data_IF_283712223281
#
_entry.id   IF_283712223281
#
_cell.length_a   1.000
_cell.length_b   1.000
_cell.length_c   1.000
_cell.angle_alpha   90.00
_cell.angle_beta   90.00
_cell.angle_gamma   90.00
#
_symmetry.space_group_name_H-M   'P 1'
#
loop_
_entity.id
_entity.type
_entity.pdbx_description
1 polymer ?
#
# COMPACT_ATOMS: atom_id res chain seq x y z
N UNK A 1 22.76 30.17 14.97
CA UNK A 1 21.77 29.92 14.63
C UNK A 1 21.02 28.73 14.39
N UNK A 2 20.29 28.53 15.16
CA UNK A 2 19.74 26.93 15.38
C UNK A 2 17.93 27.01 14.47
N UNK A 3 17.89 26.59 13.75
CA UNK A 3 17.11 26.24 12.53
C UNK A 3 15.59 25.43 13.50
N UNK A 4 14.84 26.58 14.15
CA UNK A 4 13.60 25.66 14.31
C UNK A 4 13.00 24.38 13.69
N UNK A 5 13.06 23.18 13.76
CA UNK A 5 12.29 22.52 12.75
C UNK A 5 11.18 22.81 12.07
N UNK A 6 10.77 23.20 11.25
CA UNK A 6 9.86 23.80 10.46
C UNK A 6 8.93 22.62 10.68
N UNK A 7 7.82 23.25 11.76
CA UNK A 7 6.20 22.85 11.82
C UNK A 7 5.68 22.49 10.61
N UNK A 8 6.02 21.74 9.62
CA UNK A 8 5.14 21.86 8.38
C UNK A 8 4.25 21.29 8.48
N UNK A 9 3.12 22.08 8.31
CA UNK A 9 2.13 21.41 8.03
C UNK A 9 1.60 20.44 7.70
N UNK A 10 1.31 19.27 8.98
CA UNK A 10 1.37 17.82 8.46
C UNK A 10 -0.32 17.50 7.22
N UNK A 11 -0.34 17.83 5.95
CA UNK A 11 -1.29 17.68 5.38
C UNK A 11 -1.33 16.67 4.92
N UNK A 12 -2.56 15.95 5.64
CA UNK A 12 -3.07 14.87 4.94
C UNK A 12 -3.31 14.35 4.10
N UNK A 13 -3.06 12.99 3.77
CA UNK A 13 -3.96 12.26 2.15
C UNK A 13 -5.66 13.36 1.96
N UNK A 14 -5.76 13.24 0.83
CA UNK A 14 -7.41 13.90 0.65
C UNK A 14 -8.15 13.08 0.88
N UNK A 15 -9.15 13.43 1.63
CA UNK A 15 -10.25 12.45 2.34
C UNK A 15 -11.42 11.95 0.86
N UNK A 16 -11.64 10.47 1.21
CA UNK A 16 -12.15 10.06 0.27
C UNK A 16 -13.65 10.77 -0.08
N UNK A 17 -14.30 11.30 0.49
CA UNK A 17 -15.70 12.57 0.42
C UNK A 17 -15.23 13.99 0.78
N UNK A 18 -16.05 14.18 0.36
CA UNK A 18 -16.49 15.64 0.61
C UNK A 18 -17.17 16.37 1.74
N UNK A 19 -16.57 17.33 2.23
CA UNK A 19 -16.96 17.56 3.56
C UNK A 19 -18.37 18.26 3.79
N UNK A 20 -18.90 18.75 2.92
CA UNK A 20 -20.54 19.19 2.86
C UNK A 20 -21.32 17.97 2.35
N UNK A 21 -21.35 17.62 1.13
CA UNK A 21 -22.21 16.46 1.03
C UNK A 21 -22.19 15.02 1.54
N UNK A 22 -20.97 14.76 1.75
CA UNK A 22 -20.54 13.26 2.13
C UNK A 22 -20.52 12.39 0.78
N UNK A 23 -20.65 12.37 -0.29
CA UNK A 23 -21.04 11.92 -1.26
C UNK A 23 -19.09 11.59 -1.28
N UNK A 24 -18.64 10.70 -2.18
CA UNK A 24 -17.80 10.23 -2.73
C UNK A 24 -17.34 11.32 -3.70
N UNK A 25 -15.86 11.91 -3.47
CA UNK A 25 -14.91 12.36 -4.21
C UNK A 25 -13.89 11.60 -5.38
N UNK A 26 -14.36 10.17 -5.28
CA UNK A 26 -13.55 9.15 -6.18
C UNK A 26 -13.71 9.62 -7.75
N UNK A 27 -14.81 9.90 -8.00
CA UNK A 27 -15.02 9.57 -9.12
C UNK A 27 -14.57 11.36 -9.96
N UNK A 28 -14.58 12.52 -9.07
CA UNK A 28 -13.81 13.24 -9.57
C UNK A 28 -12.58 13.48 -9.67
N UNK A 29 -11.47 13.87 -10.82
CA UNK A 29 -10.30 13.75 -10.86
C UNK A 29 -9.66 15.03 -10.01
N UNK A 30 -10.72 16.13 -10.37
CA UNK A 30 -10.03 17.29 -9.59
C UNK A 30 -10.85 17.62 -8.86
N UNK A 31 -10.58 18.46 -7.21
CA UNK A 31 -11.64 18.81 -6.69
C UNK A 31 -10.81 19.43 -5.87
N UNK A 32 -11.55 20.35 -5.16
CA UNK A 32 -11.17 21.29 -4.21
C UNK A 32 -10.78 21.19 -2.84
N UNK A 33 -9.77 21.48 -2.50
CA UNK A 33 -9.05 21.10 -1.17
C UNK A 33 -9.14 22.15 -0.55
N UNK A 34 -9.04 22.65 0.97
CA UNK A 34 -8.91 23.75 2.15
C UNK A 34 -8.56 23.16 2.96
N UNK A 35 -6.91 23.87 3.79
CA UNK A 35 -6.95 24.17 5.01
C UNK A 35 -7.87 24.96 5.88
N UNK A 36 -8.65 24.10 7.02
CA UNK A 36 -9.54 25.04 8.06
C UNK A 36 -8.60 24.98 9.42
N UNK A 37 -8.78 26.17 9.84
CA UNK A 37 -8.56 25.71 11.43
C UNK A 37 -8.97 24.75 12.42
N UNK A 38 -8.28 23.54 13.31
CA UNK A 38 -8.69 23.25 13.91
C UNK A 38 -9.46 23.75 15.30
N UNK A 39 -10.89 23.89 15.10
CA UNK A 39 -11.56 24.66 16.19
C UNK A 39 -11.95 23.75 17.72
N UNK A 40 -11.39 22.15 17.50
CA UNK A 40 -11.49 21.36 18.70
C UNK A 40 -10.09 21.94 19.73
N UNK A 41 -9.37 22.66 19.26
CA UNK A 41 -8.03 22.82 20.04
C UNK A 41 -7.81 23.88 20.24
N UNK A 42 -8.96 25.18 19.85
CA UNK A 42 -9.33 26.62 20.45
C UNK A 42 -10.48 26.45 20.89
N UNK A 43 -10.24 25.94 22.73
CA UNK A 43 -11.68 26.39 23.63
C UNK A 43 -12.01 27.55 23.74
N UNK A 44 -13.10 27.80 22.74
CA UNK A 44 -13.53 29.31 22.52
C UNK A 44 -14.60 28.94 23.87
N UNK A 45 -13.62 30.08 25.44
CA UNK A 45 -14.10 30.85 26.25
C UNK A 45 -14.98 31.78 25.88
N UNK A 46 -16.10 31.59 25.05
CA UNK A 46 -16.74 32.71 24.20
C UNK A 46 -18.26 32.86 24.47
N UNK A 47 -19.01 31.78 25.15
CA UNK A 47 -20.77 31.85 24.82
C UNK A 47 -20.94 32.06 26.09
N UNK A 48 -21.29 32.69 26.70
CA UNK A 48 -22.26 32.89 27.69
C UNK A 48 -23.72 33.87 27.33
N UNK A 49 -24.68 32.55 27.11
CA UNK A 49 -25.98 32.94 27.59
C UNK A 49 -27.17 34.10 27.05
N UNK A 50 -28.13 32.96 26.31
CA UNK A 50 -29.27 33.68 26.74
C UNK A 50 -30.50 32.26 27.17
N UNK A 51 -30.70 31.97 28.12
CA UNK A 51 -31.96 31.58 28.65
C UNK A 51 -33.54 31.92 28.63
N UNK A 52 -34.33 31.22 27.63
CA UNK A 52 -35.39 31.72 27.48
C UNK A 52 -36.47 30.41 27.94
N UNK A 53 -37.11 30.62 28.86
CA UNK A 53 -37.55 29.39 29.67
C UNK A 53 -39.23 29.04 28.77
N UNK A 54 -39.90 28.09 28.74
CA UNK A 54 -41.37 28.01 28.10
C UNK A 54 -41.29 26.36 28.20
N UNK A 55 -42.52 26.36 30.01
CA UNK A 55 -43.18 24.96 30.60
C UNK A 55 -44.11 24.80 29.42
N UNK A 56 -44.38 23.62 29.66
CA UNK A 56 -45.85 22.83 30.31
C UNK A 56 -45.48 21.53 30.43
N UNK A 57 -46.70 21.13 31.21
CA UNK A 57 -46.70 19.77 32.21
C UNK A 57 -47.18 18.65 31.16
N UNK A 58 -46.90 17.20 31.16
CA UNK A 58 -47.76 16.17 32.09
C UNK A 58 -48.79 15.16 30.95
N UNK A 59 -48.92 14.31 31.80
CA UNK A 59 -48.92 13.19 32.46
C UNK A 59 -48.43 11.45 31.81
N UNK A 60 -47.82 10.94 33.09
CA UNK A 60 -47.69 9.75 33.28
C UNK A 60 -48.50 8.65 32.87
N UNK A 61 -47.79 7.51 31.98
CA UNK A 61 -48.75 6.45 32.60
C UNK A 61 -47.56 5.22 32.52
N UNK A 62 -47.92 4.54 33.45
CA UNK A 62 -47.04 3.37 33.91
C UNK A 62 -46.76 2.41 33.39
N UNK A 63 -45.50 1.37 33.42
CA UNK A 63 -45.70 -0.24 32.90
C UNK A 63 -44.15 -1.03 32.85
N UNK A 64 -43.72 -1.64 33.33
CA UNK A 64 -43.37 -2.56 32.94
C UNK A 64 -41.09 -2.66 33.10
N UNK A 65 -40.78 -4.07 33.69
CA UNK A 65 -39.59 -4.02 34.27
C UNK A 65 -38.63 -4.37 33.24
N UNK A 66 -37.32 -4.50 33.80
CA UNK A 66 -36.01 -4.36 33.08
C UNK A 66 -35.68 -5.84 32.09
N UNK A 67 -35.43 -5.79 30.99
CA UNK A 67 -35.06 -6.77 30.24
C UNK A 67 -33.60 -6.04 30.02
N UNK A 68 -32.86 -7.67 30.41
CA UNK A 68 -31.36 -7.65 30.74
C UNK A 68 -30.33 -7.35 29.33
N UNK A 69 -29.80 -6.38 29.39
CA UNK A 69 -28.87 -6.16 27.87
C UNK A 69 -28.06 -7.38 28.25
N UNK A 70 -27.71 -8.14 27.05
CA UNK A 70 -26.66 -8.98 26.55
C UNK A 70 -25.49 -7.77 25.80
N UNK A 71 -24.45 -8.31 26.47
CA UNK A 71 -23.43 -7.45 26.23
C UNK A 71 -22.34 -7.89 24.58
N UNK A 72 -22.83 -7.29 23.49
CA UNK A 72 -22.25 -7.70 22.13
C UNK A 72 -20.68 -8.20 22.19
N UNK A 73 -19.84 -8.51 21.34
CA UNK A 73 -18.81 -9.29 21.79
C UNK A 73 -17.83 -7.84 21.49
N UNK A 74 -16.99 -7.35 22.05
CA UNK A 74 -15.70 -6.66 21.98
C UNK A 74 -15.53 -6.29 20.61
N UNK A 75 -15.75 -4.77 20.12
CA UNK A 75 -14.22 -4.22 18.96
C UNK A 75 -12.74 -4.33 19.59
N UNK A 76 -12.16 -4.37 18.58
CA UNK A 76 -10.61 -4.35 19.09
C UNK A 76 -10.26 -3.11 19.47
N UNK A 77 -9.50 -3.04 20.48
CA UNK A 77 -8.70 -1.49 21.03
C UNK A 77 -7.94 -1.18 20.70
N UNK A 78 -8.46 0.55 20.15
CA UNK A 78 -7.80 0.90 18.97
C UNK A 78 -6.45 1.36 20.45
N UNK A 79 -5.14 1.16 19.38
CA UNK A 79 -3.98 1.67 20.46
C UNK A 79 -4.18 3.25 20.38
N UNK A 80 -4.03 3.88 22.20
CA UNK A 80 -4.05 4.98 22.38
C UNK A 80 -2.53 5.86 22.20
N UNK A 81 -2.09 5.53 21.21
CA UNK A 81 -0.91 6.53 20.75
C UNK A 81 -1.46 8.24 20.76
N UNK A 82 -1.68 9.19 22.07
CA UNK A 82 -2.15 10.83 21.57
C UNK A 82 -1.46 11.29 20.52
N UNK A 83 -1.73 11.40 19.93
CA UNK A 83 -1.48 11.84 18.80
C UNK A 83 -2.18 13.51 19.14
N UNK A 84 -1.02 14.59 19.11
CA UNK A 84 -1.47 16.20 19.08
C UNK A 84 -2.18 16.30 17.91
N UNK A 85 -3.24 16.42 17.98
CA UNK A 85 -4.68 16.82 16.69
C UNK A 85 -3.86 17.89 16.29
N UNK A 86 -3.38 17.94 15.22
CA UNK A 86 -3.25 19.23 13.92
C UNK A 86 -3.87 20.43 14.32
N UNK A 87 -3.06 21.32 14.17
CA UNK A 87 -3.89 23.54 14.05
C UNK A 87 -4.66 23.40 13.00
N UNK A 88 -4.54 22.93 11.98
CA UNK A 88 -5.47 22.87 10.77
C UNK A 88 -5.78 21.96 10.37
N UNK A 89 -7.08 21.62 9.74
CA UNK A 89 -7.40 20.12 8.96
C UNK A 89 -7.86 20.02 7.61
N UNK A 90 -6.99 19.17 6.95
CA UNK A 90 -7.53 19.37 5.51
C UNK A 90 -9.03 18.90 5.08
N UNK A 91 -9.99 20.17 4.25
CA UNK A 91 -11.51 19.47 4.35
C UNK A 91 -11.16 19.33 2.50
N UNK A 92 -12.13 18.58 1.60
CA UNK A 92 -12.17 18.27 0.34
C UNK A 92 -13.63 18.48 -0.11
N UNK A 93 -13.92 19.21 -1.26
CA UNK A 93 -15.40 19.82 -1.30
C UNK A 93 -15.28 19.33 -2.98
N UNK A 94 -16.81 18.73 -3.25
CA UNK A 94 -16.33 19.06 -5.11
C UNK A 94 -16.87 20.29 -5.28
N UNK A 95 -16.65 20.89 -6.67
CA UNK A 95 -16.91 22.11 -7.63
C UNK A 95 -18.00 22.83 -7.30
N UNK A 96 -19.32 21.98 -7.25
CA UNK A 96 -20.14 22.54 -6.81
C UNK A 96 -20.63 22.86 -4.96
N UNK A 97 -19.62 22.10 -4.12
CA UNK A 97 -19.84 22.17 -3.19
C UNK A 97 -18.86 23.59 -2.44
N UNK A 98 -18.25 23.26 -3.24
CA UNK A 98 -16.88 24.72 -2.72
C UNK A 98 -17.96 25.36 -3.17
N UNK A 99 -18.44 26.22 -3.96
CA UNK A 99 -19.02 27.34 -3.95
C UNK A 99 -19.73 27.92 -2.81
N UNK A 100 -20.58 26.52 -2.46
CA UNK A 100 -21.14 27.18 -0.79
C UNK A 100 -19.72 27.34 0.06
N UNK A 101 -18.87 26.36 0.35
CA UNK A 101 -18.08 26.28 1.44
C UNK A 101 -16.87 27.07 1.48
N UNK A 102 -17.28 28.23 0.06
CA UNK A 102 -15.89 29.41 0.28
C UNK A 102 -16.40 30.32 1.01
N UNK A 103 -17.60 30.43 1.23
CA UNK A 103 -17.90 31.39 2.61
C UNK A 103 -17.28 31.60 3.68
N UNK A 104 -17.27 30.31 4.03
CA UNK A 104 -16.72 29.97 5.86
C UNK A 104 -14.99 30.35 5.75
N UNK A 105 -14.65 30.30 6.71
CA UNK A 105 -13.09 30.82 7.44
C UNK A 105 -11.79 29.18 6.54
N UNK A 106 -11.45 29.70 5.88
CA UNK A 106 -10.22 28.54 5.46
C UNK A 106 -8.76 29.42 5.06
N UNK A 107 -8.03 28.74 6.07
CA UNK A 107 -6.49 29.51 5.66
C UNK A 107 -5.90 29.61 3.83
N UNK A 108 -6.37 28.64 3.42
CA UNK A 108 -5.88 28.21 2.07
C UNK A 108 -6.74 27.34 1.17
N UNK A 109 -6.82 27.48 0.04
CA UNK A 109 -7.44 26.61 -0.65
C UNK A 109 -6.72 26.44 -2.01
N UNK A 110 -6.88 24.85 -2.25
CA UNK A 110 -6.41 24.35 -3.96
C UNK A 110 -6.83 23.36 -4.82
N UNK A 111 -6.62 23.13 -6.10
CA UNK A 111 -7.24 22.26 -6.76
C UNK A 111 -6.32 21.02 -6.34
N UNK A 112 -6.66 19.83 -5.45
CA UNK A 112 -6.12 18.52 -5.67
C UNK A 112 -6.43 17.91 -6.68
N UNK A 113 -5.68 17.12 -7.22
CA UNK A 113 -5.83 16.02 -8.20
C UNK A 113 -5.37 14.58 -8.14
N UNK A 114 -6.45 13.86 -8.05
CA UNK A 114 -6.34 12.26 -8.11
C UNK A 114 -5.50 11.34 -9.11
N UNK A 115 -4.44 10.73 -8.79
CA UNK A 115 -4.17 9.73 -9.95
C UNK A 115 -5.36 8.46 -9.90
N UNK A 116 -5.24 8.70 -11.30
CA UNK A 116 -6.30 7.58 -11.68
C UNK A 116 -5.53 6.35 -11.08
N UNK A 117 -6.77 5.63 -10.66
CA UNK A 117 -6.66 4.24 -10.61
C UNK A 117 -5.87 3.54 -11.18
N UNK A 118 -4.80 2.94 -11.38
CA UNK A 118 -4.02 2.02 -12.93
C UNK A 118 -4.81 1.36 -13.16
N UNK A 119 -4.78 1.04 -14.27
CA UNK A 119 -5.99 0.74 -15.49
C UNK A 119 -5.60 -0.93 -14.88
N UNK A 120 -4.34 -1.29 -14.92
CA UNK A 120 -4.07 -2.91 -14.43
C UNK A 120 -3.56 -3.16 -12.73
N UNK A 121 -4.13 -3.51 -12.07
CA UNK A 121 -3.11 -3.95 -11.15
C UNK A 121 -1.98 -4.43 -11.23
N UNK A 122 -0.71 -3.60 -10.57
CA UNK A 122 0.39 -3.86 -9.97
C UNK A 122 0.61 -5.46 -9.67
N UNK A 123 0.98 -5.98 -10.71
CA UNK A 123 1.55 -7.47 -9.68
C UNK A 123 2.41 -7.26 -8.71
N UNK A 124 1.65 -7.84 -7.93
CA UNK A 124 2.31 -8.01 -5.94
C UNK A 124 3.51 -8.17 -5.92
N UNK A 125 4.25 -8.06 -4.82
CA UNK A 125 5.77 -8.79 -4.40
C UNK A 125 5.38 -10.35 -4.35
N UNK A 126 4.46 -10.64 -4.03
CA UNK A 126 4.57 -12.37 -4.07
C UNK A 126 4.15 -13.13 -5.55
N UNK A 127 3.49 -12.88 -6.05
CA UNK A 127 3.45 -13.16 -7.64
C UNK A 127 4.53 -12.88 -8.46
N UNK A 128 5.24 -11.80 -8.46
CA UNK A 128 6.61 -11.55 -8.94
C UNK A 128 7.67 -12.44 -8.15
N UNK A 129 7.92 -12.74 -7.09
CA UNK A 129 8.72 -13.41 -7.00
C UNK A 129 8.33 -15.39 -7.67
N UNK A 130 7.60 -15.35 -7.17
CA UNK A 130 6.61 -16.68 -8.00
C UNK A 130 7.01 -16.99 -9.81
N UNK A 131 6.59 -15.48 -10.30
CA UNK A 131 6.70 -15.72 -11.84
C UNK A 131 8.69 -16.05 -12.02
N UNK A 132 9.37 -15.22 -11.24
CA UNK A 132 10.90 -15.55 -11.10
C UNK A 132 11.24 -16.48 -10.45
N UNK A 133 10.27 -16.93 -9.68
CA UNK A 133 11.03 -18.80 -9.52
C UNK A 133 10.91 -19.51 -10.38
N UNK A 134 9.69 -19.62 -11.00
CA UNK A 134 9.26 -20.37 -12.42
C UNK A 134 10.01 -20.23 -13.56
N UNK A 135 10.75 -19.28 -13.90
CA UNK A 135 11.61 -18.92 -14.83
C UNK A 135 12.88 -19.39 -14.14
N UNK A 136 13.60 -19.10 -13.27
CA UNK A 136 14.45 -19.78 -12.85
C UNK A 136 15.01 -21.18 -12.83
N UNK A 137 13.29 -22.29 -12.29
CA UNK A 137 13.68 -23.62 -12.57
C UNK A 137 13.51 -23.96 -13.98
N UNK A 138 12.82 -23.45 -14.55
CA UNK A 138 13.01 -23.46 -15.90
C UNK A 138 14.02 -23.49 -16.54
N UNK A 139 15.20 -22.17 -16.37
CA UNK A 139 16.50 -22.41 -16.65
C UNK A 139 17.33 -23.39 -16.24
N UNK A 140 16.99 -23.63 -14.74
CA UNK A 140 18.17 -24.56 -14.41
C UNK A 140 17.77 -25.81 -14.82
N UNK A 141 16.60 -26.14 -15.49
CA UNK A 141 16.35 -28.10 -16.13
C UNK A 141 17.21 -27.68 -17.21
N UNK A 142 17.53 -26.85 -17.95
CA UNK A 142 18.14 -26.51 -19.41
C UNK A 142 19.98 -26.24 -19.10
N UNK A 143 20.95 -27.46 -19.52
CA UNK A 143 21.90 -27.22 -19.96
C UNK A 143 22.67 -26.05 -20.50
N UNK A 144 21.94 -25.41 -21.15
CA UNK A 144 23.06 -24.79 -22.48
C UNK A 144 23.49 -23.14 -21.42
N UNK A 145 24.88 -23.20 -21.76
CA UNK A 145 25.69 -22.15 -21.45
C UNK A 145 25.17 -20.81 -21.33
N UNK A 146 24.53 -20.24 -23.06
CA UNK A 146 24.25 -19.20 -23.38
C UNK A 146 22.83 -18.64 -22.14
N UNK A 147 22.21 -19.73 -21.31
CA UNK A 147 21.60 -19.23 -20.35
C UNK A 147 22.13 -18.91 -18.79
N UNK A 148 23.68 -19.52 -18.56
CA UNK A 148 24.56 -19.30 -17.56
C UNK A 148 24.39 -17.07 -17.25
N UNK A 149 24.30 -15.93 -17.84
CA UNK A 149 24.41 -14.84 -17.36
C UNK A 149 22.56 -14.79 -16.85
N UNK A 150 21.74 -15.06 -17.64
CA UNK A 150 20.27 -15.08 -17.11
C UNK A 150 20.38 -16.21 -15.60
N UNK A 151 20.90 -17.19 -15.63
CA UNK A 151 21.00 -17.89 -14.11
C UNK A 151 22.12 -16.91 -12.80
N UNK A 152 22.75 -16.24 -13.70
CA UNK A 152 23.63 -15.44 -13.18
C UNK A 152 22.49 -13.82 -12.07
N UNK A 153 22.04 -13.40 -12.67
CA UNK A 153 21.18 -12.68 -12.54
C UNK A 153 20.45 -12.93 -12.09
N UNK A 154 19.11 -13.75 -12.22
CA UNK A 154 18.06 -14.60 -11.66
C UNK A 154 18.48 -14.69 -10.71
N UNK A 155 19.37 -15.23 -9.72
CA UNK A 155 19.63 -16.12 -8.72
C UNK A 155 20.14 -14.95 -7.90
N UNK A 156 20.88 -13.66 -7.93
CA UNK A 156 21.20 -12.34 -7.51
C UNK A 156 20.09 -11.33 -6.77
N UNK A 157 18.86 -11.21 -8.15
CA UNK A 157 17.53 -10.63 -7.57
C UNK A 157 16.89 -11.73 -6.72
N UNK A 158 16.46 -12.77 -6.91
CA UNK A 158 15.99 -14.07 -6.01
C UNK A 158 16.69 -14.13 -4.65
N UNK A 159 18.01 -13.30 -4.49
CA UNK A 159 18.63 -13.18 -3.12
C UNK A 159 18.30 -11.76 -2.72
N UNK A 160 18.06 -10.95 -3.40
CA UNK A 160 17.53 -9.81 -2.84
C UNK A 160 16.68 -9.52 -2.36
N UNK A 161 15.73 -10.47 -3.18
CA UNK A 161 13.75 -10.77 -2.60
C UNK A 161 13.99 -11.82 -1.94
N UNK A 162 15.51 -12.35 -0.80
CA UNK A 162 14.95 -13.11 0.26
C UNK A 162 14.99 -14.62 -0.10
N UNK A 163 14.30 -14.59 -1.63
CA UNK A 163 13.85 -16.03 -1.97
C UNK A 163 15.22 -17.09 -1.80
N UNK A 164 16.28 -16.77 -2.49
CA UNK A 164 17.61 -17.64 -1.95
C UNK A 164 18.32 -16.98 -1.38
N UNK A 165 19.05 -17.60 -0.29
CA UNK A 165 20.06 -17.44 0.53
C UNK A 165 21.24 -17.12 0.00
N UNK A 166 22.38 -17.13 0.07
CA UNK A 166 24.01 -17.44 -0.44
C UNK A 166 24.24 -18.29 0.86
N UNK A 167 24.87 -19.82 0.29
CA UNK A 167 24.98 -20.31 1.13
C UNK A 167 26.72 -20.79 1.14
N UNK A 168 27.71 -20.83 -0.31
CA UNK A 168 29.07 -20.12 0.16
C UNK A 168 29.51 -20.03 -1.76
N UNK A 169 30.67 -20.64 -1.89
CA UNK A 169 31.70 -20.53 -3.20
C UNK A 169 32.25 -21.83 -3.33
N UNK A 170 32.24 -22.28 -4.68
CA UNK A 170 32.86 -23.38 -5.05
C UNK A 170 34.27 -22.97 -5.76
N UNK A 171 35.01 -23.40 -5.80
CA UNK A 171 36.15 -23.15 -6.94
C UNK A 171 36.62 -24.66 -7.41
N UNK A 172 36.78 -24.61 -8.88
CA UNK A 172 37.67 -25.90 -9.44
C UNK A 172 38.77 -25.57 -9.67
N UNK A 173 39.68 -26.44 -9.26
CA UNK A 173 41.08 -26.07 -9.24
C UNK A 173 41.69 -26.57 -10.96
N UNK A 174 41.14 -27.32 -10.93
CA UNK A 174 41.37 -28.02 -12.70
C UNK A 174 41.10 -26.80 -13.84
N UNK A 175 39.61 -26.66 -13.82
CA UNK A 175 39.49 -25.86 -15.00
C UNK A 175 39.57 -23.91 -14.30
N UNK A 176 39.97 -23.57 -13.31
CA UNK A 176 39.79 -22.52 -12.55
C UNK A 176 38.59 -21.60 -12.60
N UNK A 177 37.27 -21.90 -12.94
CA UNK A 177 36.17 -21.69 -12.86
C UNK A 177 35.60 -21.32 -11.06
N UNK A 178 34.92 -20.58 -11.10
CA UNK A 178 34.31 -20.37 -9.26
C UNK A 178 32.86 -20.89 -9.31
N UNK A 179 31.99 -21.14 -8.32
CA UNK A 179 30.40 -20.87 -8.64
C UNK A 179 30.40 -20.57 -7.49
N UNK A 180 29.09 -20.11 -7.29
CA UNK A 180 28.03 -19.61 -6.14
C UNK A 180 27.59 -20.31 -5.75
N UNK A 181 27.41 -20.60 -5.03
CA UNK A 181 26.20 -22.00 -4.53
C UNK A 181 24.96 -21.13 -3.32
N UNK A 182 23.80 -21.54 -4.25
CA UNK A 182 22.79 -20.29 -3.64
C UNK A 182 21.63 -21.49 -3.13
N UNK A 183 20.64 -21.22 -1.60
CA UNK A 183 20.51 -22.49 -1.40
C UNK A 183 18.67 -21.66 -1.20
N UNK A 184 18.18 -22.47 -1.52
CA UNK A 184 16.13 -21.67 -1.06
C UNK A 184 16.09 -22.45 0.25
N UNK A 185 15.64 -21.46 1.22
CA UNK A 185 15.63 -22.03 2.74
C UNK A 185 14.23 -22.39 2.55
N UNK A 186 13.29 -22.51 2.02
CA UNK A 186 12.01 -23.24 2.07
C UNK A 186 12.01 -24.79 1.47
N UNK A 187 12.99 -25.03 0.08
CA UNK A 187 12.99 -25.95 -0.49
C UNK A 187 14.09 -27.06 -0.03
N UNK A 188 15.14 -26.32 0.53
CA UNK A 188 16.38 -26.89 1.25
C UNK A 188 17.40 -27.39 -0.05
N UNK A 189 17.22 -26.64 -1.56
CA UNK A 189 17.85 -27.44 -2.89
C UNK A 189 18.91 -26.22 -2.61
N UNK A 190 19.68 -27.03 -3.29
CA UNK A 190 21.29 -25.92 -3.59
C UNK A 190 21.21 -26.33 -5.06
N UNK A 191 21.63 -24.77 -5.35
CA UNK A 191 21.94 -24.89 -6.88
C UNK A 191 23.38 -23.84 -7.01
N UNK A 192 23.84 -24.54 -7.78
CA UNK A 192 25.59 -24.04 -8.30
C UNK A 192 25.60 -22.86 -9.49
N UNK A 193 25.65 -22.14 -9.25
CA UNK A 193 25.73 -21.01 -10.37
C UNK A 193 26.90 -20.54 -10.80
N UNK A 194 27.41 -20.30 -12.20
CA UNK A 194 28.90 -20.19 -12.37
C UNK A 194 29.10 -18.41 -11.74
N UNK A 195 30.23 -18.33 -11.34
CA UNK A 195 30.61 -16.76 -10.97
C UNK A 195 31.26 -16.08 -12.34
N UNK A 196 30.29 -15.34 -13.20
CA UNK A 196 30.06 -14.40 -13.82
C UNK A 196 30.65 -13.05 -13.85
N UNK A 197 31.45 -12.36 -14.59
CA UNK A 197 31.89 -11.19 -14.89
C UNK A 197 31.14 -10.62 -15.73
N UNK A 198 29.91 -9.85 -15.62
CA UNK A 198 29.05 -9.28 -16.73
C UNK A 198 29.51 -7.97 -17.11
N UNK A 199 29.75 -7.77 -18.05
CA UNK A 199 29.74 -5.89 -18.25
C UNK A 199 28.30 -5.06 -17.76
N UNK A 200 28.18 -4.07 -17.82
CA UNK A 200 27.06 -3.23 -17.39
C UNK A 200 26.20 -3.45 -18.46
N UNK A 201 26.20 -3.91 -19.74
CA UNK A 201 25.80 -3.80 -21.11
C UNK A 201 25.12 -4.94 -20.70
N UNK A 202 25.97 -6.36 -21.07
CA UNK A 202 25.40 -7.86 -20.86
C UNK A 202 24.49 -7.81 -19.53
N UNK A 203 24.43 -6.84 -18.47
CA UNK A 203 23.96 -6.93 -17.22
C UNK A 203 22.42 -6.26 -17.68
N UNK A 204 22.24 -5.28 -18.56
CA UNK A 204 21.19 -4.32 -18.83
C UNK A 204 20.24 -5.71 -20.11
N UNK A 205 21.16 -5.96 -20.79
CA UNK A 205 20.63 -6.71 -21.57
C UNK A 205 19.60 -8.15 -20.99
N UNK A 206 20.38 -8.53 -20.53
CA UNK A 206 19.83 -10.11 -19.48
C UNK A 206 18.70 -9.33 -18.78
N UNK A 207 18.91 -8.21 -17.61
CA UNK A 207 17.74 -8.11 -16.80
C UNK A 207 16.77 -8.06 -17.95
N UNK A 208 16.65 -6.82 -18.67
CA UNK A 208 15.63 -6.98 -19.93
C UNK A 208 14.86 -7.97 -20.34
N UNK A 209 15.39 -9.17 -20.61
CA UNK A 209 15.10 -10.14 -20.84
C UNK A 209 14.51 -11.18 -19.92
N UNK A 210 14.61 -10.53 -18.45
CA UNK A 210 13.87 -11.46 -17.78
C UNK A 210 12.61 -10.53 -17.49
N UNK A 211 12.52 -9.33 -17.41
CA UNK A 211 11.58 -8.58 -17.32
C UNK A 211 10.37 -8.36 -18.30
N UNK A 212 10.72 -8.88 -19.64
CA UNK A 212 9.94 -9.35 -20.37
C UNK A 212 9.51 -10.20 -20.32
N UNK A 213 10.23 -11.58 -19.64
CA UNK A 213 9.27 -12.60 -19.79
C UNK A 213 8.42 -11.96 -18.32
N UNK A 214 8.59 -11.63 -17.18
CA UNK A 214 7.99 -11.45 -16.47
C UNK A 214 6.77 -10.74 -16.55
N UNK A 215 6.66 -9.55 -17.82
CA UNK A 215 5.55 -8.81 -18.83
C UNK A 215 4.63 -9.76 -19.16
N UNK A 216 5.39 -10.57 -19.53
CA UNK A 216 4.14 -11.88 -20.64
C UNK A 216 3.52 -12.68 -19.76
N UNK A 217 4.08 -13.25 -18.63
CA UNK A 217 3.60 -14.05 -17.62
C UNK A 217 2.64 -13.43 -17.04
N UNK A 218 2.09 -12.12 -16.93
CA UNK A 218 1.41 -11.23 -16.64
C UNK A 218 0.30 -11.04 -17.17
N UNK A 219 0.74 -10.92 -18.80
CA UNK A 219 -0.34 -10.61 -19.78
C UNK A 219 -1.46 -11.68 -19.94
N UNK A 220 -0.50 -12.90 -19.99
CA UNK A 220 -1.21 -14.19 -19.58
C UNK A 220 -1.96 -14.53 -18.98
N UNK A 221 -3.57 -14.45 -19.18
CA UNK A 221 -4.39 -14.86 -17.98
C UNK A 221 -4.51 -16.08 -17.52
N UNK A 222 -4.48 -16.09 -16.28
CA UNK A 222 -3.99 -17.71 -15.58
C UNK A 222 -5.17 -18.69 -16.17
N UNK A 223 -5.05 -19.91 -16.70
CA UNK A 223 -6.06 -20.83 -16.74
C UNK A 223 -6.79 -20.97 -15.52
N UNK A 224 -7.47 -20.92 -15.39
CA UNK A 224 -8.70 -21.02 -14.62
C UNK A 224 -8.51 -22.72 -13.93
N UNK A 225 -7.89 -22.83 -12.66
CA UNK A 225 -7.51 -24.54 -12.37
C UNK A 225 -8.70 -24.72 -12.30
N UNK A 226 -9.50 -26.03 -13.60
CA UNK A 226 -10.85 -26.55 -13.18
C UNK A 226 -10.68 -27.04 -11.82
N UNK A 227 -11.81 -26.66 -11.13
CA UNK A 227 -11.89 -27.63 -9.97
C UNK A 227 -12.09 -29.39 -10.00
N UNK A 228 -11.68 -29.80 -8.98
CA UNK A 228 -12.05 -31.15 -9.17
C UNK A 228 -12.90 -31.88 -9.48
N UNK A 229 -13.48 -32.36 -10.31
CA UNK A 229 -14.90 -32.68 -10.91
C UNK A 229 -14.77 -33.92 -9.75
N UNK A 230 -15.79 -33.67 -8.90
CA UNK A 230 -15.77 -34.81 -8.33
C UNK A 230 -16.58 -35.95 -9.10
N UNK A 231 -15.92 -37.47 -8.46
CA UNK A 231 -15.90 -38.34 -8.96
C UNK A 231 -17.57 -38.67 -9.17
N UNK A 232 -18.28 -39.51 -9.99
CA UNK A 232 -19.28 -40.13 -9.83
C UNK A 232 -19.29 -41.37 -10.17
#
# INVERSE_FOLDING_TARGET
>A
MRYEEDKLLSIVKPGAVCALCGQSLADEPKHLSALKKNHRKNGDAGGRGRRSAGVKDAPREDGAAPAQSVPSPAAPKADETAQEEPDFIRTDYHRDCWKKAREHDYLSFWLARRPAPPETPKMTRQERNTALLGLFSAIMNTSDPADDPVRFILSHLLMRYRVLRLAGSRRDEEAGRRWIVFENPKTEERHEIPDLRLSDEQAAQTLERINSYVERVRAEPRPETDAPSEAQ
#
